data_IF_917604465419
#
_entry.id   IF_917604465419
#
_cell.length_a   1.000
_cell.length_b   1.000
_cell.length_c   1.000
_cell.angle_alpha   90.00
_cell.angle_beta   90.00
_cell.angle_gamma   90.00
#
_symmetry.space_group_name_H-M   'P 1'
#
loop_
_entity.id
_entity.type
_entity.pdbx_description
1 polymer ?
#
# COMPACT_ATOMS: atom_id res chain seq x y z
N UNK A 1 -1.80 -2.17 20.94
CA UNK A 1 -0.44 -2.04 20.98
C UNK A 1 -0.54 -0.64 19.94
N UNK A 2 0.16 0.30 20.82
CA UNK A 2 0.39 1.95 19.86
C UNK A 2 1.08 1.82 18.86
N UNK A 3 1.22 1.85 17.25
CA UNK A 3 1.91 2.20 16.41
C UNK A 3 3.21 2.61 16.73
N UNK A 4 4.30 1.93 17.06
CA UNK A 4 6.00 3.30 17.61
C UNK A 4 6.32 4.28 16.32
N UNK A 5 6.18 3.53 15.17
CA UNK A 5 6.60 3.71 14.18
C UNK A 5 6.08 4.83 13.58
N UNK A 6 5.02 5.14 13.48
CA UNK A 6 3.78 6.39 13.56
C UNK A 6 3.84 7.66 14.50
N UNK A 7 4.26 6.75 16.02
CA UNK A 7 4.43 7.64 17.03
C UNK A 7 5.88 8.12 16.66
N UNK A 8 7.22 8.24 16.23
CA UNK A 8 8.32 8.36 15.60
C UNK A 8 8.59 9.26 14.79
N UNK A 9 7.32 8.72 13.83
CA UNK A 9 7.15 9.67 12.42
C UNK A 9 6.85 10.95 12.51
N UNK A 10 5.41 11.25 13.47
CA UNK A 10 5.20 12.65 14.19
C UNK A 10 5.38 13.35 15.21
N UNK A 11 6.31 12.61 15.88
CA UNK A 11 6.96 13.24 16.90
C UNK A 11 8.50 13.88 16.56
N UNK A 12 9.37 13.17 15.75
CA UNK A 12 10.23 13.38 15.39
C UNK A 12 10.90 13.20 13.92
N UNK A 13 10.22 12.24 13.01
CA UNK A 13 11.16 12.58 11.63
C UNK A 13 10.00 13.78 10.93
N UNK A 14 8.83 13.65 10.94
CA UNK A 14 8.30 14.77 10.45
C UNK A 14 8.76 15.94 10.25
N UNK A 15 9.23 16.33 11.33
CA UNK A 15 9.93 17.66 11.98
C UNK A 15 11.05 18.11 11.61
N UNK A 16 11.91 16.78 12.40
CA UNK A 16 13.71 16.80 12.45
C UNK A 16 14.68 16.70 11.43
N UNK A 17 13.94 15.67 10.50
CA UNK A 17 15.01 14.45 9.54
C UNK A 17 15.02 15.10 8.13
N UNK A 18 15.87 15.52 7.50
CA UNK A 18 16.58 16.09 6.40
C UNK A 18 15.05 14.89 5.16
N UNK A 19 14.71 16.12 4.58
CA UNK A 19 13.65 15.10 3.49
C UNK A 19 14.08 16.42 2.19
N UNK A 20 13.28 15.18 1.00
CA UNK A 20 13.10 15.64 -0.16
C UNK A 20 11.53 15.46 -0.48
N UNK A 21 10.79 16.55 -1.66
CA UNK A 21 9.69 16.26 -1.79
C UNK A 21 9.32 16.90 -3.48
N UNK A 22 8.43 15.89 -4.02
CA UNK A 22 7.88 16.55 -4.98
C UNK A 22 6.40 16.57 -5.01
N UNK A 23 6.15 17.56 -5.79
CA UNK A 23 4.53 18.07 -6.33
C UNK A 23 3.87 17.70 -7.45
N UNK A 24 2.80 16.97 -8.08
CA UNK A 24 2.65 16.52 -9.40
C UNK A 24 1.12 17.13 -9.24
N UNK A 25 0.69 18.05 -10.60
CA UNK A 25 -0.95 18.12 -10.30
C UNK A 25 -1.43 17.10 -11.07
N UNK A 26 -3.51 17.11 -10.02
CA UNK A 26 -4.19 15.75 -10.99
C UNK A 26 -4.32 16.28 -12.29
N UNK A 27 -4.26 17.19 -12.84
CA UNK A 27 -4.79 17.35 -14.11
C UNK A 27 -6.19 16.61 -14.86
N UNK A 28 -5.89 15.65 -15.22
CA UNK A 28 -6.78 14.76 -16.00
C UNK A 28 -7.70 13.51 -14.86
N UNK A 29 -6.75 13.60 -13.72
CA UNK A 29 -7.03 11.90 -12.72
C UNK A 29 -7.77 13.17 -11.51
N UNK A 30 -8.64 12.20 -10.82
CA UNK A 30 -9.17 12.59 -9.50
C UNK A 30 -8.10 12.11 -8.43
N UNK A 31 -8.25 13.55 -7.37
CA UNK A 31 -7.48 13.07 -6.77
C UNK A 31 -7.23 11.72 -5.49
N UNK A 32 -8.31 10.67 -5.85
CA UNK A 32 -8.20 9.50 -5.66
C UNK A 32 -7.09 9.00 -6.40
N UNK A 33 -7.62 9.01 -7.66
CA UNK A 33 -6.63 8.27 -8.64
C UNK A 33 -5.11 8.46 -8.37
N UNK A 34 -5.06 9.65 -8.62
CA UNK A 34 -3.45 9.80 -8.61
C UNK A 34 -2.88 9.62 -6.93
N UNK A 35 -3.44 9.57 -6.00
CA UNK A 35 -3.00 9.03 -4.74
C UNK A 35 -3.04 7.47 -5.26
N UNK A 36 -3.67 6.68 -5.30
CA UNK A 36 -3.85 5.18 -5.68
C UNK A 36 -2.52 4.70 -6.08
N UNK A 37 -2.44 5.91 -7.32
CA UNK A 37 -1.13 5.19 -8.42
C UNK A 37 0.30 5.75 -7.77
N UNK A 38 0.34 6.67 -6.80
CA UNK A 38 1.55 7.13 -6.17
C UNK A 38 1.82 6.53 -4.86
N UNK A 39 0.43 5.99 -4.13
CA UNK A 39 0.58 5.03 -3.02
C UNK A 39 1.51 3.38 -4.09
N UNK A 40 0.87 2.64 -4.88
CA UNK A 40 1.67 1.97 -6.07
C UNK A 40 3.25 2.19 -6.27
N UNK A 41 3.42 3.61 -6.39
CA UNK A 41 4.53 4.07 -6.84
C UNK A 41 5.57 4.17 -5.84
N UNK A 42 5.08 4.15 -5.00
CA UNK A 42 6.07 4.46 -3.86
C UNK A 42 6.13 3.33 -2.92
N UNK A 43 5.34 2.17 -3.29
CA UNK A 43 5.54 0.89 -2.23
C UNK A 43 6.13 -0.12 -3.13
N UNK A 44 6.61 -1.25 -2.19
CA UNK A 44 7.54 -2.51 -2.82
C UNK A 44 7.38 -3.21 -1.30
N UNK A 45 7.31 -4.63 -1.93
CA UNK A 45 7.86 -5.70 -0.86
C UNK A 45 8.65 -5.26 0.35
N UNK A 46 9.51 -4.80 0.06
CA UNK A 46 10.38 -4.29 1.39
C UNK A 46 9.42 -2.91 2.07
N UNK A 47 8.98 -2.48 1.96
CA UNK A 47 7.64 -1.13 2.27
C UNK A 47 6.84 -1.69 3.22
N UNK A 48 6.54 -1.02 4.60
CA UNK A 48 5.19 -1.30 5.32
C UNK A 48 4.67 -0.20 5.32
N UNK A 49 3.17 0.09 4.71
CA UNK A 49 2.60 0.83 5.08
C UNK A 49 1.87 1.34 6.99
N UNK A 50 2.29 2.36 7.71
CA UNK A 50 2.19 2.40 8.81
C UNK A 50 1.06 3.25 8.98
N UNK A 51 0.46 3.85 8.50
CA UNK A 51 -0.89 4.56 8.06
C UNK A 51 -1.46 4.53 6.69
N UNK A 52 -2.42 4.83 6.48
CA UNK A 52 -3.53 4.72 5.38
C UNK A 52 -4.53 5.47 6.04
N UNK A 53 -4.38 7.02 5.36
CA UNK A 53 -6.08 7.33 5.69
C UNK A 53 -6.30 7.76 4.21
N UNK A 54 -8.09 7.53 4.17
CA UNK A 54 -8.44 8.27 2.62
C UNK A 54 -9.40 9.41 2.94
N UNK A 55 -9.78 10.27 2.08
CA UNK A 55 -10.88 11.03 1.82
C UNK A 55 -12.19 10.43 2.27
N UNK A 56 -12.96 11.31 2.04
CA UNK A 56 -14.59 10.65 2.40
C UNK A 56 -15.06 10.20 1.39
N UNK A 57 -14.79 11.04 -0.58
CA UNK A 57 -14.84 10.77 -1.59
C UNK A 57 -13.92 11.05 -2.33
N UNK A 58 -13.75 10.48 -3.74
CA UNK A 58 -12.79 10.64 -4.56
C UNK A 58 -12.36 11.62 -5.18
N UNK A 59 -13.12 12.70 -5.25
CA UNK A 59 -13.05 13.86 -5.62
C UNK A 59 -12.16 14.89 -4.71
N UNK A 60 -12.52 14.16 -2.96
CA UNK A 60 -11.71 15.14 -2.30
C UNK A 60 -9.66 15.11 -1.82
N UNK A 61 -9.43 15.99 -1.30
CA UNK A 61 -8.02 15.84 -1.05
C UNK A 61 -8.40 15.15 0.58
N UNK A 62 -6.99 15.03 1.00
CA UNK A 62 -6.98 14.38 2.54
C UNK A 62 -6.82 13.84 2.71
N UNK A 63 -6.36 12.67 1.44
CA UNK A 63 -5.70 11.46 1.66
C UNK A 63 -4.09 11.15 1.84
N UNK A 64 -4.03 10.28 2.96
CA UNK A 64 -2.30 10.45 3.35
C UNK A 64 -2.35 9.12 3.45
N UNK A 65 -1.26 8.41 2.74
CA UNK A 65 -0.43 7.45 2.95
C UNK A 65 1.16 7.41 4.00
N UNK A 66 1.19 6.91 4.71
CA UNK A 66 3.30 6.84 5.60
C UNK A 66 3.62 5.40 5.23
N UNK A 67 4.65 5.50 4.69
CA UNK A 67 5.34 4.29 4.09
C UNK A 67 6.74 4.04 4.55
N UNK A 68 7.07 3.25 5.20
CA UNK A 68 8.53 2.51 6.02
C UNK A 68 9.25 1.46 5.11
N UNK A 69 10.64 1.77 5.13
CA UNK A 69 11.32 1.32 4.71
C UNK A 69 12.38 0.74 5.25
N UNK A 70 12.77 -1.20 4.93
CA UNK A 70 13.58 -1.72 5.96
C UNK A 70 15.55 -0.69 5.86
N UNK A 71 15.40 -0.07 5.20
CA UNK A 71 16.63 1.36 5.34
C UNK A 71 16.03 2.25 6.16
N UNK A 72 15.41 2.26 7.16
CA UNK A 72 14.57 3.46 7.70
C UNK A 72 14.10 4.50 7.20
N UNK A 73 13.79 4.84 5.91
CA UNK A 73 13.26 5.88 5.34
C UNK A 73 11.85 5.48 5.18
N UNK A 74 11.43 7.13 5.54
CA UNK A 74 9.96 6.99 5.06
C UNK A 74 9.52 7.78 4.14
N UNK A 75 8.34 7.80 3.58
CA UNK A 75 7.59 8.07 2.42
C UNK A 75 6.25 8.40 2.95
N UNK A 76 6.10 10.34 2.47
CA UNK A 76 4.68 10.28 3.14
C UNK A 76 3.83 10.79 2.14
N UNK A 77 2.72 10.00 1.86
CA UNK A 77 2.08 10.58 0.39
C UNK A 77 0.93 10.97 0.68
N UNK A 78 0.66 12.73 -0.04
CA UNK A 78 -0.71 13.23 0.21
C UNK A 78 -1.29 13.78 -0.59
N UNK A 79 -2.36 13.70 -0.24
CA UNK A 79 -3.28 14.59 -1.41
C UNK A 79 -3.63 15.73 -1.29
N UNK A 80 -3.10 16.98 -1.78
CA UNK A 80 -3.68 18.44 -0.91
C UNK A 80 -5.02 18.92 -2.09
N UNK A 81 -5.20 20.10 -1.94
CA UNK A 81 -6.80 20.66 -2.53
C UNK A 81 -6.48 20.40 -4.29
N UNK A 82 -5.05 20.51 -4.84
CA UNK A 82 -4.81 21.25 -6.36
C UNK A 82 -3.32 19.80 -6.78
N UNK A 83 -2.97 19.75 -5.81
CA UNK A 83 -1.60 18.76 -6.04
C UNK A 83 -1.87 17.22 -5.24
N UNK A 84 -1.09 16.18 -5.90
CA UNK A 84 -0.10 15.06 -4.81
C UNK A 84 1.15 15.52 -4.02
N UNK A 85 1.28 15.85 -3.03
CA UNK A 85 2.73 15.59 -2.55
C UNK A 85 3.23 14.66 -1.78
N UNK A 86 4.44 14.43 -2.32
CA UNK A 86 5.17 13.15 -1.67
C UNK A 86 6.27 13.50 -1.11
N UNK A 87 6.45 13.23 0.07
CA UNK A 87 8.00 13.71 0.63
C UNK A 87 8.38 12.10 1.47
N UNK A 88 9.44 12.71 1.38
CA UNK A 88 10.80 11.51 1.08
C UNK A 88 11.50 11.72 2.55
N UNK A 89 11.30 11.02 3.64
CA UNK A 89 12.14 11.43 4.80
C UNK A 89 13.32 10.61 4.97
N UNK A 90 15.05 10.66 5.16
CA UNK A 90 16.18 9.90 5.12
C UNK A 90 16.96 10.50 6.24
N UNK A 91 17.34 9.43 6.97
CA UNK A 91 18.44 10.25 8.34
C UNK A 91 19.75 10.86 7.38
N UNK A 92 20.02 11.19 8.67
CA UNK A 92 21.40 12.20 8.61
C UNK A 92 22.54 11.24 7.30
N UNK A 93 23.04 11.68 6.68
CA UNK A 93 24.47 11.51 6.08
C UNK A 93 24.01 9.84 4.56
N UNK A 94 21.97 9.94 4.68
CA UNK A 94 21.67 9.55 3.18
C UNK A 94 21.15 9.87 2.54
N UNK A 95 20.51 9.73 1.73
CA UNK A 95 20.07 10.78 0.31
C UNK A 95 18.57 10.32 -0.02
N UNK A 96 17.88 11.66 -0.54
CA UNK A 96 16.37 11.37 -1.11
C UNK A 96 16.49 11.10 -2.60
N UNK A 97 17.78 11.10 -3.26
CA UNK A 97 17.90 11.36 -4.43
C UNK A 97 17.06 10.30 -5.49
N UNK A 98 16.39 9.14 -5.09
CA UNK A 98 15.88 8.36 -6.21
C UNK A 98 14.02 8.89 -5.83
N UNK A 99 13.57 9.94 -5.10
CA UNK A 99 12.79 10.13 -5.50
C UNK A 99 12.35 11.55 -6.40
N UNK A 100 13.56 12.11 -6.95
CA UNK A 100 13.33 12.66 -8.32
C UNK A 100 13.83 12.02 -9.24
N UNK A 101 14.70 11.22 -9.24
CA UNK A 101 15.75 9.82 -10.15
C UNK A 101 14.96 8.65 -10.95
N UNK A 102 14.04 8.52 -9.51
CA UNK A 102 12.87 6.84 -10.19
C UNK A 102 11.59 7.47 -9.92
N UNK A 103 11.53 7.87 -8.78
CA UNK A 103 9.97 8.09 -8.06
C UNK A 103 9.16 8.66 -8.82
N UNK A 104 9.74 9.81 -9.27
CA UNK A 104 8.53 11.33 -10.02
C UNK A 104 8.88 11.12 -11.20
N UNK A 105 9.68 10.33 -11.96
CA UNK A 105 9.33 10.61 -13.30
C UNK A 105 8.78 8.43 -13.40
N UNK A 106 8.89 8.17 -12.64
CA UNK A 106 7.67 6.53 -13.03
C UNK A 106 6.19 6.94 -12.83
N UNK A 107 5.97 7.75 -11.62
CA UNK A 107 4.76 7.99 -11.80
C UNK A 107 4.17 9.24 -12.33
N UNK A 108 4.72 10.24 -13.01
CA UNK A 108 4.46 10.66 -14.70
C UNK A 108 4.24 10.04 -15.43
N UNK A 109 4.83 9.23 -15.65
CA UNK A 109 4.87 7.87 -16.73
C UNK A 109 2.97 6.93 -16.42
N UNK A 110 3.27 7.14 -15.23
CA UNK A 110 1.83 5.82 -14.68
C UNK A 110 0.95 6.96 -14.91
N UNK A 111 1.02 8.15 -14.29
CA UNK A 111 -0.10 8.87 -14.45
C UNK A 111 -0.34 8.81 -16.19
N UNK A 112 0.30 9.07 -17.09
CA UNK A 112 -0.38 9.09 -18.59
C UNK A 112 -0.56 8.16 -19.19
N UNK A 113 0.10 7.36 -18.58
CA UNK A 113 -0.63 5.80 -19.14
C UNK A 113 -1.66 5.58 -18.91
N UNK A 114 -2.00 5.77 -16.87
CA UNK A 114 -3.61 5.61 -16.46
C UNK A 114 -4.83 6.63 -17.44
N UNK A 115 -4.63 7.68 -17.23
CA UNK A 115 -4.92 8.15 -18.33
C UNK A 115 -5.38 7.76 -19.45
N UNK A 116 -4.56 7.42 -20.22
CA UNK A 116 -4.92 6.43 -21.76
C UNK A 116 -5.97 5.31 -22.12
N UNK A 117 -5.81 5.03 -20.90
CA UNK A 117 -6.40 3.33 -20.42
C UNK A 117 -8.34 3.69 -20.73
N UNK A 118 -8.92 3.26 -21.06
CA UNK A 118 -10.66 2.82 -21.16
C UNK A 118 -10.89 2.63 -19.48
N UNK A 119 -12.36 3.09 -19.04
CA UNK A 119 -12.82 3.06 -17.79
C UNK A 119 -12.81 1.81 -16.97
N UNK A 120 -12.80 0.45 -17.66
CA UNK A 120 -13.01 -0.57 -17.44
C UNK A 120 -11.67 -1.49 -16.39
N UNK A 121 -10.70 -1.03 -17.45
CA UNK A 121 -9.40 -1.47 -17.46
C UNK A 121 -8.54 -0.11 -15.94
N UNK A 122 -8.91 0.93 -16.26
CA UNK A 122 -8.92 1.88 -14.78
C UNK A 122 -9.81 1.74 -13.66
N UNK A 123 -10.82 1.26 -13.61
CA UNK A 123 -11.15 0.19 -12.63
C UNK A 123 -10.57 -0.50 -12.09
N UNK A 124 -10.20 -1.64 -12.60
CA UNK A 124 -9.68 -2.85 -12.63
C UNK A 124 -8.30 -2.93 -11.89
N UNK A 125 -7.64 -1.81 -11.88
CA UNK A 125 -6.36 -1.36 -11.67
C UNK A 125 -6.59 -0.67 -10.44
N UNK A 126 -6.99 0.37 -10.24
CA UNK A 126 -7.55 0.72 -8.95
C UNK A 126 -7.77 -0.10 -7.72
N UNK A 127 -8.71 -1.24 -8.00
CA UNK A 127 -9.48 -2.34 -7.11
C UNK A 127 -8.09 -3.44 -6.95
N UNK A 128 -7.25 -3.73 -8.05
CA UNK A 128 -6.13 -3.82 -7.67
C UNK A 128 -5.12 -3.41 -6.72
N UNK A 129 -4.92 -1.84 -7.04
CA UNK A 129 -4.01 -1.14 -6.02
C UNK A 129 -5.12 -1.33 -4.38
N UNK A 130 -6.40 -1.76 -4.67
CA UNK A 130 -6.80 -1.89 -3.23
C UNK A 130 -6.51 -2.76 -2.56
N UNK A 131 -6.41 -4.19 -3.29
CA UNK A 131 -5.82 -5.37 -2.84
C UNK A 131 -4.60 -5.28 -1.99
N UNK A 132 -3.26 -4.57 -2.76
CA UNK A 132 -2.12 -4.34 -2.12
C UNK A 132 -2.71 -3.24 -1.07
N UNK A 133 -3.15 -2.20 -0.95
CA UNK A 133 -3.33 -1.61 0.47
C UNK A 133 -4.12 -2.54 1.95
N UNK A 134 -4.92 -3.42 1.11
CA UNK A 134 -5.28 -4.21 2.09
C UNK A 134 -4.28 -5.47 2.81
N UNK A 135 -3.57 -6.01 1.78
CA UNK A 135 -2.55 -6.81 1.80
C UNK A 135 -1.56 -6.30 3.18
N UNK A 136 -1.19 -4.79 2.74
CA UNK A 136 -0.65 -3.97 3.81
C UNK A 136 -0.69 -3.67 5.00
N UNK A 137 -2.37 -3.34 5.32
CA UNK A 137 -2.88 -3.26 6.56
C UNK A 137 -2.97 -4.66 7.21
N UNK A 138 -2.97 -5.47 6.78
CA UNK A 138 -2.96 -7.33 6.97
C UNK A 138 -1.66 -7.38 7.96
N UNK A 139 -0.19 -6.81 6.90
CA UNK A 139 1.12 -7.03 7.45
C UNK A 139 0.82 -6.16 8.31
N UNK A 140 0.62 -4.84 8.94
CA UNK A 140 0.56 -3.50 9.76
C UNK A 140 0.11 -4.33 10.95
N UNK A 141 -1.23 -5.05 11.09
CA UNK A 141 -1.63 -5.79 12.34
C UNK A 141 -0.56 -7.01 12.61
N UNK A 142 -0.74 -7.68 11.77
CA UNK A 142 0.74 -9.06 11.83
C UNK A 142 1.61 -8.46 12.85
N UNK A 143 2.44 -7.66 12.43
CA UNK A 143 3.71 -6.97 12.98
C UNK A 143 3.53 -6.48 14.37
N UNK A 144 2.09 -5.62 14.51
CA UNK A 144 1.75 -4.96 15.72
C UNK A 144 1.36 -5.90 16.90
N UNK A 145 1.56 -7.31 16.11
CA UNK A 145 0.61 -8.39 17.32
C UNK A 145 -1.04 -7.90 17.78
N UNK A 146 -1.49 -6.86 16.80
CA UNK A 146 -3.34 -6.52 16.97
C UNK A 146 -4.15 -7.57 17.34
N UNK A 147 -4.94 -7.27 17.44
CA UNK A 147 -6.27 -8.67 18.14
C UNK A 147 -6.32 -9.28 16.72
N UNK A 148 -6.33 -10.78 16.92
CA UNK A 148 -7.00 -12.07 15.98
C UNK A 148 -7.58 -11.36 15.23
N UNK A 149 -9.58 -11.02 15.29
CA UNK A 149 -10.31 -10.43 14.80
C UNK A 149 -9.65 -8.89 13.52
N UNK A 150 -9.15 -8.22 13.73
CA UNK A 150 -8.54 -7.77 12.53
C UNK A 150 -7.75 -8.41 11.87
N UNK A 151 -6.77 -8.83 12.08
CA UNK A 151 -6.31 -9.99 11.27
C UNK A 151 -7.01 -10.22 10.13
N UNK A 152 -7.98 -11.14 10.97
CA UNK A 152 -8.88 -11.94 10.13
C UNK A 152 -9.59 -10.95 8.69
N UNK A 153 -10.37 -10.17 9.75
CA UNK A 153 -10.85 -9.17 8.52
C UNK A 153 -10.02 -8.54 7.54
N UNK A 154 -9.07 -7.72 7.94
CA UNK A 154 -8.13 -7.26 6.83
C UNK A 154 -7.57 -8.55 5.68
N UNK A 155 -7.81 -10.36 6.06
CA UNK A 155 -7.07 -10.95 5.32
C UNK A 155 -8.43 -11.27 4.56
N UNK A 156 -9.48 -11.34 4.81
CA UNK A 156 -11.02 -11.45 4.36
C UNK A 156 -11.54 -10.02 3.20
N UNK A 157 -11.13 -9.04 3.82
CA UNK A 157 -11.33 -7.76 2.71
C UNK A 157 -10.14 -7.96 1.55
N UNK A 158 -9.03 -8.38 1.63
CA UNK A 158 -7.81 -8.45 0.65
C UNK A 158 -8.47 -9.55 -0.07
N UNK A 159 -8.89 -10.94 0.01
CA UNK A 159 -9.40 -12.15 -0.24
C UNK A 159 -10.49 -11.63 -1.31
N UNK A 160 -11.94 -11.22 -0.51
CA UNK A 160 -12.39 -10.47 -1.33
C UNK A 160 -12.57 -9.18 -2.60
N UNK A 161 -11.74 -8.50 -1.87
CA UNK A 161 -11.67 -7.67 -3.40
C UNK A 161 -10.74 -7.85 -4.34
N UNK A 162 -10.21 -9.11 -4.28
CA UNK A 162 -9.40 -9.40 -5.08
C UNK A 162 -10.29 -10.46 -5.88
N UNK A 163 -11.35 -11.22 -5.64
CA UNK A 163 -11.99 -12.11 -5.71
C UNK A 163 -12.84 -11.72 -6.96
N UNK A 164 -13.39 -10.12 -6.88
CA UNK A 164 -14.19 -9.18 -7.82
C UNK A 164 -13.41 -8.64 -8.74
N UNK A 165 -12.10 -8.89 -8.86
CA UNK A 165 -11.23 -8.15 -10.04
C UNK A 165 -11.18 -8.92 -11.30
N UNK A 166 -11.78 -8.82 -12.43
CA UNK A 166 -11.41 -9.94 -13.65
C UNK A 166 -10.16 -9.95 -13.88
N UNK A 167 -9.40 -8.90 -14.12
CA UNK A 167 -7.98 -8.96 -14.55
C UNK A 167 -7.26 -9.94 -13.53
N UNK A 168 -7.40 -9.43 -12.22
CA UNK A 168 -6.66 -10.59 -10.80
C UNK A 168 -6.91 -11.94 -11.44
N UNK A 169 -7.94 -12.33 -11.49
CA UNK A 169 -8.74 -13.76 -11.42
C UNK A 169 -8.51 -14.40 -12.80
N UNK A 170 -8.06 -13.70 -13.73
CA UNK A 170 -8.04 -14.51 -14.96
C UNK A 170 -5.96 -14.62 -15.16
N UNK A 171 -5.24 -13.87 -14.21
CA UNK A 171 -3.88 -13.63 -13.95
C UNK A 171 -3.52 -15.21 -13.53
N UNK A 172 -2.65 -15.32 -13.85
CA UNK A 172 -1.36 -16.88 -13.93
C UNK A 172 -1.23 -17.01 -12.22
N UNK A 173 -1.55 -17.84 -11.43
CA UNK A 173 -1.33 -17.46 -9.72
C UNK A 173 -2.49 -17.26 -9.01
N UNK A 174 -4.25 -16.71 -9.49
CA UNK A 174 -4.52 -16.10 -9.06
C UNK A 174 -5.79 -17.13 -7.72
N UNK A 175 -5.58 -18.24 -8.14
CA UNK A 175 -6.08 -19.57 -7.71
C UNK A 175 -5.46 -19.95 -6.49
N UNK A 176 -3.72 -19.78 -6.70
CA UNK A 176 -2.48 -19.95 -5.61
C UNK A 176 -3.09 -18.88 -4.33
N UNK A 177 -3.09 -17.79 -5.02
CA UNK A 177 -3.12 -16.47 -4.04
C UNK A 177 -4.94 -16.51 -2.85
N UNK A 178 -5.42 -16.77 -3.70
CA UNK A 178 -6.79 -16.76 -3.36
C UNK A 178 -6.78 -18.04 -2.15
N UNK A 179 -6.40 -18.96 -2.75
CA UNK A 179 -5.99 -20.53 -1.67
C UNK A 179 -5.48 -20.45 -0.23
N UNK A 180 -4.13 -19.25 -0.78
CA UNK A 180 -3.39 -19.00 0.43
C UNK A 180 -4.02 -18.33 1.61
N UNK A 181 -4.62 -17.27 0.94
CA UNK A 181 -5.62 -15.94 1.89
C UNK A 181 -7.16 -17.06 2.55
N UNK A 182 -7.25 -18.14 1.42
CA UNK A 182 -8.28 -18.73 2.51
C UNK A 182 -7.63 -19.59 3.27
N UNK A 183 -6.47 -20.28 3.38
CA UNK A 183 -5.96 -20.72 4.57
C UNK A 183 -5.75 -20.04 6.00
N UNK A 184 -5.06 -18.96 5.64
CA UNK A 184 -4.79 -18.44 6.41
C UNK A 184 -6.13 -17.58 7.24
N UNK A 185 -7.05 -17.23 6.81
CA UNK A 185 -8.03 -16.65 7.04
C UNK A 185 -9.16 -17.83 8.22
N UNK A 186 -8.92 -19.01 7.69
CA UNK A 186 -9.28 -20.49 8.29
C UNK A 186 -8.55 -20.36 9.58
N UNK A 187 -7.18 -20.50 9.52
CA UNK A 187 -6.47 -20.52 10.64
C UNK A 187 -6.55 -19.72 11.12
N UNK A 188 -6.56 -18.44 11.04
CA UNK A 188 -6.87 -17.25 12.06
C UNK A 188 -8.29 -17.37 12.88
N UNK A 189 -9.12 -17.58 12.04
CA UNK A 189 -10.83 -17.87 12.89
C UNK A 189 -10.74 -19.02 14.03
N UNK A 190 -9.49 -20.19 13.64
CA UNK A 190 -9.56 -20.83 15.16
C UNK A 190 -8.83 -20.42 16.21
N UNK A 191 -8.08 -18.85 16.24
CA UNK A 191 -7.90 -18.17 17.19
C UNK A 191 -8.41 -17.59 18.13
N UNK A 192 -8.09 -17.39 19.51
CA UNK A 192 -8.87 -16.22 20.20
C UNK A 192 -9.19 -14.92 19.54
N UNK A 193 -10.72 -14.26 19.19
CA UNK A 193 -10.37 -13.65 18.08
C UNK A 193 -10.11 -12.03 19.17
N UNK A 194 -10.17 -12.01 20.61
CA UNK A 194 -9.87 -10.72 21.42
C UNK A 194 -8.45 -11.02 21.47
N UNK A 195 -7.66 -11.87 21.49
CA UNK A 195 -6.43 -11.90 21.77
C UNK A 195 -5.52 -11.62 20.62
N UNK A 196 -4.34 -10.92 21.23
CA UNK A 196 -3.23 -11.02 20.00
C UNK A 196 -2.63 -11.56 19.29
N UNK A 197 -2.10 -11.37 18.06
CA UNK A 197 -2.08 -12.49 17.32
C UNK A 197 -0.43 -12.84 17.55
N UNK A 198 -0.85 -14.29 17.48
CA UNK A 198 0.36 -15.38 18.23
C UNK A 198 1.50 -15.49 17.41
N UNK A 199 2.76 -14.88 18.25
CA UNK A 199 4.41 -14.98 17.74
C UNK A 199 4.72 -16.39 16.99
N UNK A 200 4.48 -17.31 17.19
CA UNK A 200 4.79 -18.12 16.43
C UNK A 200 3.88 -18.51 14.65
N UNK A 201 2.90 -17.68 14.83
CA UNK A 201 2.31 -17.12 13.62
C UNK A 201 2.95 -16.59 12.43
N UNK A 202 3.53 -15.52 13.18
CA UNK A 202 3.86 -14.23 12.82
C UNK A 202 4.94 -14.66 11.14
N UNK A 203 6.19 -15.02 11.25
CA UNK A 203 6.82 -15.28 10.39
C UNK A 203 6.25 -15.90 9.13
N UNK A 204 5.37 -16.64 9.30
CA UNK A 204 3.96 -17.96 8.19
C UNK A 204 3.63 -16.70 7.75
N UNK A 205 2.98 -16.21 7.98
CA UNK A 205 2.15 -15.33 7.76
C UNK A 205 2.45 -14.34 6.96
N UNK A 206 3.27 -13.32 7.31
CA UNK A 206 4.19 -12.36 6.47
C UNK A 206 4.95 -13.02 5.66
N UNK A 207 5.49 -14.65 5.26
CA UNK A 207 6.25 -14.63 4.25
C UNK A 207 4.93 -14.99 3.63
N UNK A 208 3.67 -15.28 3.36
CA UNK A 208 2.96 -15.46 2.82
C UNK A 208 2.35 -14.11 2.21
N UNK A 209 1.95 -13.18 2.65
CA UNK A 209 1.90 -12.24 2.66
C UNK A 209 2.14 -11.14 1.76
N UNK A 210 4.14 -11.43 1.72
CA UNK A 210 5.11 -10.78 1.02
C UNK A 210 5.42 -11.70 -0.32
N UNK A 211 5.01 -12.75 -0.33
CA UNK A 211 4.93 -13.15 -2.17
C UNK A 211 3.48 -12.69 -2.61
N UNK A 212 2.80 -12.84 -1.67
CA UNK A 212 0.82 -12.05 -2.73
C UNK A 212 1.67 -11.03 -2.85
N UNK A 213 2.16 -9.91 -2.28
CA UNK A 213 1.89 -8.97 -2.29
C UNK A 213 3.50 -8.23 -3.87
N UNK A 214 4.23 -9.36 -3.50
CA UNK A 214 5.15 -8.92 -4.87
C UNK A 214 4.17 -9.85 -6.18
N UNK A 215 3.52 -10.72 -6.02
CA UNK A 215 2.85 -11.00 -7.56
C UNK A 215 1.83 -9.62 -7.72
N UNK A 216 1.38 -9.40 -6.53
CA UNK A 216 0.11 -8.20 -6.97
C UNK A 216 0.64 -7.00 -7.49
N UNK A 217 2.02 -6.50 -7.26
CA UNK A 217 2.93 -5.33 -7.18
C UNK A 217 2.96 -5.99 -8.89
N UNK A 218 3.59 -6.92 -8.91
CA UNK A 218 4.11 -6.99 -10.52
C UNK A 218 3.03 -7.19 -11.63
N UNK A 219 1.85 -7.60 -10.97
CA UNK A 219 0.41 -7.85 -12.04
C UNK A 219 0.12 -6.61 -12.42
N UNK A 220 -0.54 -5.30 -11.34
CA UNK A 220 -0.50 -4.10 -11.15
C UNK A 220 0.52 -3.20 -12.26
N UNK A 221 1.80 -3.53 -11.97
CA UNK A 221 2.68 -2.94 -12.92
C UNK A 221 2.74 -3.49 -14.59
N UNK A 222 2.40 -4.79 -14.47
CA UNK A 222 2.28 -4.85 -16.01
C UNK A 222 0.95 -4.28 -16.76
N UNK A 223 -0.02 -4.09 -15.67
CA UNK A 223 -1.41 -3.29 -16.62
C UNK A 223 -1.34 -1.91 -16.50
N UNK A 224 0.09 -1.04 -15.81
CA UNK A 224 -0.25 -0.04 -15.30
C UNK A 224 0.62 0.83 -16.33
N UNK A 225 2.01 -0.16 -16.24
CA UNK A 225 2.95 0.14 -17.23
C UNK A 225 3.49 -0.08 -18.62
N UNK A 226 2.28 -1.09 -19.13
CA UNK A 226 2.08 -1.31 -20.80
C UNK A 226 1.17 -0.52 -21.21
#
# INVERSE_FOLDING_TARGET
MENLLLKQFNDLISTQWPFTQIEESYDELTPRELFELAYHTCNSVAMRSILIKLSPTENQSGSQAILYSNTKKFINVEALENSLRITKYFPEGATGDKLNTEVHPKLKNRKKNFALKDNALKRDILKMILVERKLDECTNFVVLKDINRKVYFAIGDARESAAVVPIFMEAEGASLVQLALNKWMNTVHTFDQEKPFPEGSIAGLLKNLMQIKKWVLNLISTNLDK
#
